data_IF_502472780699
#
_entry.id   IF_502472780699
#
_cell.length_a   1.000
_cell.length_b   1.000
_cell.length_c   1.000
_cell.angle_alpha   90.00
_cell.angle_beta   90.00
_cell.angle_gamma   90.00
#
_symmetry.space_group_name_H-M   'P 1'
#
loop_
_entity.id
_entity.type
_entity.pdbx_description
1 polymer ?
#
# COMPACT_ATOMS: atom_id res chain seq x y z
N UNK A 1 23.43 42.07 52.36
CA UNK A 1 22.70 40.74 51.02
C UNK A 1 23.47 40.71 50.31
N UNK A 2 23.55 39.03 50.36
CA UNK A 2 24.83 38.93 49.35
C UNK A 2 23.76 38.44 47.81
N UNK A 3 24.86 39.10 47.22
CA UNK A 3 24.83 39.72 45.48
C UNK A 3 24.56 38.20 44.70
N UNK A 4 26.06 37.08 45.56
CA UNK A 4 25.79 36.02 44.79
C UNK A 4 24.36 35.03 45.22
N UNK A 5 24.09 35.41 46.24
CA UNK A 5 22.97 34.40 46.48
C UNK A 5 21.15 34.62 45.24
N UNK A 6 21.46 36.04 44.79
CA UNK A 6 20.41 36.77 44.37
C UNK A 6 20.41 36.13 42.80
N UNK A 7 21.63 36.02 42.44
CA UNK A 7 21.99 35.36 40.88
C UNK A 7 21.72 33.89 40.67
N UNK A 8 21.98 33.32 42.10
CA UNK A 8 22.20 32.20 41.91
C UNK A 8 20.73 31.85 41.88
N UNK A 9 19.19 32.78 42.27
CA UNK A 9 18.23 32.77 42.66
C UNK A 9 17.66 32.71 41.20
N UNK A 10 18.37 33.71 40.33
CA UNK A 10 17.40 34.09 39.10
C UNK A 10 17.93 32.99 38.17
N UNK A 11 19.00 32.67 38.15
CA UNK A 11 19.21 31.47 37.17
C UNK A 11 18.37 29.89 37.50
N UNK A 12 18.03 29.86 38.48
CA UNK A 12 17.54 28.60 38.97
C UNK A 12 15.99 29.07 38.52
N UNK A 13 15.15 30.17 38.62
CA UNK A 13 14.18 31.06 38.27
C UNK A 13 14.21 30.62 36.43
N UNK A 14 14.77 30.79 35.81
CA UNK A 14 14.92 30.73 34.23
C UNK A 14 15.13 29.21 34.43
N UNK A 15 15.91 28.26 35.08
CA UNK A 15 15.87 27.10 34.33
C UNK A 15 14.43 26.25 34.97
N UNK A 16 13.79 27.12 36.18
CA UNK A 16 12.62 26.31 36.38
C UNK A 16 11.34 26.79 35.31
N UNK A 17 11.83 27.45 34.08
CA UNK A 17 10.34 28.05 33.39
C UNK A 17 10.42 27.49 31.94
N UNK A 18 11.41 26.53 31.76
CA UNK A 18 11.43 25.49 30.64
C UNK A 18 10.08 24.51 30.69
N UNK A 19 9.03 24.19 30.13
CA UNK A 19 8.38 23.78 30.42
C UNK A 19 8.22 22.04 29.60
N UNK A 20 8.98 21.66 29.68
CA UNK A 20 9.69 20.42 29.10
C UNK A 20 8.50 19.76 28.69
N UNK A 21 7.03 19.21 29.23
CA UNK A 21 6.36 18.36 29.20
C UNK A 21 5.29 19.21 28.62
N UNK A 22 5.12 20.19 28.54
CA UNK A 22 4.24 21.26 27.51
C UNK A 22 5.65 20.84 25.72
N UNK A 23 6.41 21.13 25.70
CA UNK A 23 7.54 21.19 24.43
C UNK A 23 7.59 19.28 24.02
N UNK A 24 7.14 18.76 24.75
CA UNK A 24 7.39 17.08 24.73
C UNK A 24 5.60 16.73 24.03
N UNK A 25 4.55 17.24 24.52
CA UNK A 25 2.98 17.24 24.16
C UNK A 25 3.15 17.88 23.32
N UNK A 26 3.66 19.12 22.83
CA UNK A 26 3.45 19.39 21.04
C UNK A 26 4.00 18.88 20.37
N UNK A 27 5.58 18.23 20.44
CA UNK A 27 6.00 17.27 19.73
C UNK A 27 5.22 16.27 19.39
N UNK A 28 4.90 15.56 20.25
CA UNK A 28 3.85 14.07 19.75
C UNK A 28 2.74 14.29 19.29
N UNK A 29 2.04 15.50 19.45
CA UNK A 29 1.09 16.22 18.61
C UNK A 29 1.53 16.37 16.71
N UNK A 30 2.87 16.89 16.82
CA UNK A 30 3.08 16.66 15.49
C UNK A 30 3.34 16.41 14.76
N UNK A 31 4.39 15.03 15.73
CA UNK A 31 4.36 13.50 14.95
C UNK A 31 2.99 12.64 14.77
N UNK A 32 2.13 12.84 15.69
CA UNK A 32 1.10 12.34 14.90
C UNK A 32 0.01 12.97 13.88
N UNK A 33 -0.36 14.23 13.94
CA UNK A 33 -0.26 15.19 12.91
C UNK A 33 0.46 14.32 11.42
N UNK A 34 1.97 14.55 11.11
CA UNK A 34 2.40 13.79 10.45
C UNK A 34 2.19 12.67 10.15
N UNK A 35 2.26 11.85 11.06
CA UNK A 35 1.53 10.32 10.45
C UNK A 35 0.29 10.22 9.83
N UNK A 36 -0.94 11.08 10.27
CA UNK A 36 -1.95 10.98 9.55
C UNK A 36 -1.84 11.48 8.20
N UNK A 37 -1.54 12.64 8.02
CA UNK A 37 -0.70 12.87 6.88
C UNK A 37 -0.59 12.08 5.30
N UNK A 38 1.02 11.28 5.63
CA UNK A 38 1.50 10.29 5.27
C UNK A 38 0.92 9.28 4.77
N UNK A 39 0.58 9.07 5.82
CA UNK A 39 -0.28 7.52 5.97
C UNK A 39 -1.71 8.00 4.49
N UNK A 40 -2.38 8.45 4.13
CA UNK A 40 -3.39 8.22 3.23
C UNK A 40 -3.15 8.48 2.09
N UNK A 41 -2.37 9.79 1.26
CA UNK A 41 -2.19 10.52 0.27
C UNK A 41 -1.44 9.31 -0.31
N UNK A 42 -0.57 8.21 -0.69
CA UNK A 42 0.41 7.62 -0.93
C UNK A 42 -0.30 5.96 -1.54
N UNK A 43 -1.25 5.87 -0.62
CA UNK A 43 -2.06 4.82 -0.57
C UNK A 43 -3.38 4.39 -1.33
N UNK A 44 -4.02 5.49 -1.17
CA UNK A 44 -5.11 5.90 -2.40
C UNK A 44 -4.74 6.16 -3.72
N UNK A 45 -3.81 6.66 -4.12
CA UNK A 45 -2.78 7.03 -5.69
C UNK A 45 -3.08 5.46 -6.29
N UNK A 46 -2.03 4.52 -5.17
CA UNK A 46 -1.46 3.72 -5.66
C UNK A 46 -2.63 2.49 -5.63
N UNK A 47 -3.76 2.56 -4.98
CA UNK A 47 -4.66 1.49 -5.20
C UNK A 47 -5.78 2.14 -6.55
N UNK A 48 -5.82 3.40 -6.44
CA UNK A 48 -6.25 4.03 -7.83
C UNK A 48 -5.69 3.57 -9.39
N UNK A 49 -4.71 3.55 -9.35
CA UNK A 49 -3.49 3.38 -10.41
C UNK A 49 -4.02 1.67 -11.09
N UNK A 50 -3.74 0.76 -9.73
CA UNK A 50 -4.34 -0.55 -9.39
C UNK A 50 -5.45 -0.96 -10.44
N UNK A 51 -6.42 -0.36 -9.77
CA UNK A 51 -8.08 -0.81 -10.20
C UNK A 51 -8.32 0.20 -11.59
N UNK A 52 -7.50 1.29 -11.90
CA UNK A 52 -7.31 1.73 -13.54
C UNK A 52 -6.94 0.44 -14.20
N UNK A 53 -5.66 -0.31 -14.08
CA UNK A 53 -4.62 -0.71 -14.56
C UNK A 53 -5.40 -2.09 -14.98
N UNK A 54 -6.51 -2.60 -14.10
CA UNK A 54 -7.31 -3.77 -14.53
C UNK A 54 -8.48 -3.38 -15.18
N UNK A 55 -8.92 -2.29 -14.96
CA UNK A 55 -10.18 -2.10 -15.47
C UNK A 55 -10.05 -1.81 -17.31
N UNK A 56 -8.80 -0.96 -17.57
CA UNK A 56 -8.23 -0.59 -18.88
C UNK A 56 -7.47 -1.91 -19.71
N UNK A 57 -6.83 -2.83 -19.20
CA UNK A 57 -5.83 -3.65 -19.72
C UNK A 57 -6.50 -5.27 -20.00
N UNK A 58 -7.48 -5.70 -19.00
CA UNK A 58 -8.01 -6.72 -18.82
C UNK A 58 -9.73 -6.65 -19.47
N UNK A 59 -9.74 -7.90 -20.02
CA UNK A 59 -11.52 -8.23 -20.49
C UNK A 59 -11.91 -8.90 -19.01
N UNK A 60 -13.49 -8.94 -19.14
CA UNK A 60 -14.07 -9.93 -18.34
C UNK A 60 -13.47 -11.42 -17.97
N UNK A 61 -13.30 -12.17 -19.40
CA UNK A 61 -12.59 -13.38 -19.50
C UNK A 61 -11.22 -13.31 -18.72
N UNK A 62 -10.36 -12.16 -19.03
CA UNK A 62 -9.06 -12.46 -18.33
C UNK A 62 -8.91 -12.48 -16.81
N UNK A 63 -10.28 -11.44 -16.39
CA UNK A 63 -10.19 -11.63 -14.61
C UNK A 63 -10.42 -12.81 -14.23
N UNK A 64 -11.84 -13.88 -14.81
CA UNK A 64 -12.30 -14.78 -14.66
C UNK A 64 -10.89 -15.98 -14.23
N UNK A 65 -10.32 -15.82 -15.12
CA UNK A 65 -9.18 -16.86 -15.58
C UNK A 65 -8.23 -16.12 -14.11
N UNK A 66 -7.71 -15.17 -13.66
CA UNK A 66 -7.23 -14.61 -12.43
C UNK A 66 -7.69 -15.09 -11.35
N UNK A 67 -8.87 -14.92 -11.59
CA UNK A 67 -9.78 -15.15 -10.02
C UNK A 67 -10.03 -17.10 -9.72
N UNK A 68 -10.35 -17.39 -10.60
CA UNK A 68 -10.05 -18.96 -10.52
C UNK A 68 -8.86 -19.48 -10.51
N UNK A 69 -7.90 -19.10 -10.60
CA UNK A 69 -6.33 -19.02 -10.30
C UNK A 69 -6.11 -18.97 -8.86
N UNK A 70 -6.69 -17.92 -8.20
CA UNK A 70 -6.77 -17.78 -6.69
C UNK A 70 -7.54 -18.64 -6.16
N UNK A 71 -8.61 -19.37 -6.72
CA UNK A 71 -10.04 -20.04 -6.14
C UNK A 71 -11.12 -18.69 -5.88
N UNK A 72 -10.68 -17.37 -6.40
CA UNK A 72 -11.76 -16.50 -5.82
C UNK A 72 -13.32 -17.04 -6.22
N UNK A 73 -14.27 -16.34 -5.99
CA UNK A 73 -15.79 -17.43 -6.67
C UNK A 73 -15.96 -16.10 -7.24
N UNK A 74 -16.60 -16.61 -8.84
CA UNK A 74 -16.76 -15.82 -10.48
C UNK A 74 -18.29 -15.46 -10.36
N UNK A 75 -18.86 -16.35 -9.47
CA UNK A 75 -20.55 -16.39 -9.73
C UNK A 75 -20.86 -14.96 -9.10
N UNK A 76 -22.07 -14.57 -10.30
CA UNK A 76 -22.61 -13.63 -10.38
C UNK A 76 -21.84 -11.77 -10.06
N UNK A 77 -20.14 -12.05 -9.95
CA UNK A 77 -20.24 -10.99 -10.44
C UNK A 77 -19.62 -10.18 -11.34
N UNK A 78 -19.50 -8.59 -11.43
CA UNK A 78 -19.75 -8.04 -12.41
C UNK A 78 -17.93 -7.68 -12.45
N UNK A 79 -17.64 -7.10 -13.82
CA UNK A 79 -15.94 -6.75 -13.87
C UNK A 79 -15.51 -5.66 -13.04
N UNK A 80 -15.84 -4.95 -12.23
CA UNK A 80 -15.54 -3.95 -11.07
C UNK A 80 -15.54 -5.21 -9.82
N UNK A 81 -16.49 -5.85 -9.73
CA UNK A 81 -16.63 -6.30 -8.15
C UNK A 81 -14.82 -7.84 -8.29
N UNK A 82 -15.18 -8.05 -9.89
CA UNK A 82 -14.23 -9.02 -9.89
C UNK A 82 -12.46 -8.45 -9.75
N UNK A 83 -12.29 -6.83 -10.18
CA UNK A 83 -10.95 -6.20 -10.14
C UNK A 83 -11.11 -6.02 -8.30
N UNK A 84 -11.99 -5.54 -7.51
CA UNK A 84 -11.85 -5.34 -6.47
C UNK A 84 -11.29 -6.63 -5.55
N UNK A 85 -11.96 -7.97 -5.75
CA UNK A 85 -11.80 -9.03 -5.07
C UNK A 85 -10.40 -9.29 -5.49
N UNK A 86 -10.01 -9.39 -6.52
CA UNK A 86 -8.70 -9.81 -7.06
C UNK A 86 -7.66 -8.67 -6.61
N UNK A 87 -7.72 -7.54 -6.24
CA UNK A 87 -6.83 -6.94 -5.78
C UNK A 87 -6.43 -6.47 -4.55
N UNK A 88 -8.09 -7.02 -3.99
CA UNK A 88 -8.26 -7.55 -2.55
C UNK A 88 -7.48 -8.99 -2.17
N UNK A 89 -7.41 -9.62 -2.70
CA UNK A 89 -6.43 -10.72 -2.77
C UNK A 89 -4.82 -10.74 -2.97
N UNK A 90 -4.72 -9.58 -3.86
CA UNK A 90 -3.26 -9.55 -4.37
C UNK A 90 -2.51 -8.48 -3.30
N UNK A 91 -3.56 -7.60 -2.58
CA UNK A 91 -2.38 -6.58 -1.79
C UNK A 91 -2.56 -7.46 -0.32
N UNK A 92 -2.92 -8.60 -0.01
CA UNK A 92 -2.74 -9.30 1.24
C UNK A 92 -1.77 -10.05 0.85
N UNK A 93 -0.53 -9.42 1.67
CA UNK A 93 0.84 -9.66 2.19
C UNK A 93 0.68 -11.33 2.33
N UNK A 94 0.10 -12.02 2.66
CA UNK A 94 0.38 -13.86 3.34
C UNK A 94 -0.34 -14.19 1.54
N UNK A 95 -0.77 -13.88 1.05
CA UNK A 95 -0.54 -13.98 -0.79
C UNK A 95 0.19 -13.97 -1.44
N UNK A 96 1.64 -13.10 -1.01
CA UNK A 96 2.58 -12.34 -2.32
C UNK A 96 3.04 -13.44 -2.98
N UNK A 97 3.52 -15.18 -2.63
CA UNK A 97 4.29 -15.65 -2.99
C UNK A 97 2.82 -16.47 -4.30
N UNK A 98 2.29 -16.38 -4.32
CA UNK A 98 0.41 -17.02 -5.20
C UNK A 98 0.67 -16.16 -5.99
N UNK A 99 0.64 -14.68 -5.88
CA UNK A 99 0.59 -13.52 -6.42
C UNK A 99 1.35 -13.40 -7.43
N UNK A 100 3.11 -13.27 -6.67
CA UNK A 100 4.13 -13.35 -7.56
C UNK A 100 4.63 -14.89 -8.23
N UNK A 101 3.70 -16.40 -8.01
CA UNK A 101 4.02 -16.80 -8.86
C UNK A 101 2.81 -16.69 -10.35
N UNK A 102 1.96 -16.18 -10.04
CA UNK A 102 0.93 -15.94 -10.96
C UNK A 102 1.15 -15.02 -12.41
N UNK A 103 1.95 -13.94 -11.64
CA UNK A 103 2.44 -12.73 -12.94
C UNK A 103 3.63 -13.60 -13.35
N UNK A 104 4.83 -14.03 -12.76
CA UNK A 104 5.66 -14.88 -12.90
C UNK A 104 4.96 -16.07 -14.37
N UNK A 105 4.50 -16.99 -13.83
CA UNK A 105 3.98 -17.59 -15.41
C UNK A 105 3.04 -16.89 -16.57
N UNK A 106 2.18 -16.05 -16.08
CA UNK A 106 1.89 -15.11 -17.39
C UNK A 106 2.54 -14.39 -17.86
N UNK A 107 3.49 -13.65 -17.41
CA UNK A 107 4.71 -13.11 -18.26
C UNK A 107 5.12 -14.40 -18.79
N UNK A 108 5.99 -15.16 -18.68
CA UNK A 108 6.31 -16.60 -19.49
C UNK A 108 5.18 -16.96 -20.59
N UNK A 109 4.01 -17.29 -20.48
CA UNK A 109 3.14 -17.12 -21.33
C UNK A 109 3.06 -16.46 -22.27
N UNK A 110 3.03 -15.57 -21.55
CA UNK A 110 2.81 -14.25 -23.33
C UNK A 110 3.96 -14.08 -23.69
N UNK A 111 5.33 -14.48 -23.48
CA UNK A 111 6.69 -14.64 -24.07
C UNK A 111 6.15 -15.75 -24.77
N UNK A 112 5.70 -16.74 -24.86
CA UNK A 112 5.70 -17.82 -24.91
C UNK A 112 4.76 -17.72 -26.43
N UNK A 113 3.50 -17.29 -25.88
CA UNK A 113 1.86 -16.89 -26.83
C UNK A 113 2.31 -16.02 -28.34
N UNK A 114 3.79 -14.53 -27.73
CA UNK A 114 4.20 -13.69 -28.69
C UNK A 114 5.32 -14.79 -29.84
N UNK A 115 5.90 -15.60 -29.52
CA UNK A 115 6.87 -16.57 -30.13
C UNK A 115 6.19 -16.95 -31.16
N UNK A 116 6.73 -16.68 -32.86
CA UNK A 116 5.82 -17.57 -33.90
C UNK A 116 5.37 -18.80 -33.84
N UNK A 117 6.82 -19.67 -33.25
CA UNK A 117 6.63 -20.82 -33.28
C UNK A 117 6.09 -21.64 -32.48
N UNK A 118 6.47 -20.99 -31.18
CA UNK A 118 5.65 -21.81 -29.91
C UNK A 118 4.27 -21.75 -29.57
N UNK A 119 3.87 -20.28 -29.98
CA UNK A 119 2.57 -20.65 -29.84
C UNK A 119 1.44 -21.48 -30.42
N UNK A 120 1.71 -22.04 -31.64
CA UNK A 120 0.69 -22.68 -32.01
C UNK A 120 0.68 -24.38 -31.63
N UNK A 121 1.48 -24.05 -30.24
CA UNK A 121 1.69 -25.27 -29.08
C UNK A 121 0.48 -25.12 -28.21
N UNK A 122 -0.08 -23.72 -27.91
CA UNK A 122 -0.48 -23.00 -26.86
C UNK A 122 -1.60 -23.27 -26.91
N UNK A 123 -2.56 -23.70 -26.11
CA UNK A 123 -4.18 -23.55 -26.03
C UNK A 123 -4.33 -23.02 -24.67
N UNK A 124 -4.56 -21.47 -24.52
CA UNK A 124 -4.97 -20.24 -23.42
C UNK A 124 -6.10 -19.83 -23.79
N UNK A 125 -7.38 -19.91 -23.98
CA UNK A 125 -8.62 -19.57 -24.76
C UNK A 125 -9.40 -19.02 -23.43
#
# INVERSE_FOLDING_TARGET
>A
MNTLNMHITEVKKHMKRRNYDKDIEEINNEIEKIKLEDCDFSDYDSAYAQILDYKTNYLKKDLIKIAEYYDIDIRKKTKHILIEDILSFENNPENCIIVERRQTMWFYLNELMDDNYLRKYIIFD
#
